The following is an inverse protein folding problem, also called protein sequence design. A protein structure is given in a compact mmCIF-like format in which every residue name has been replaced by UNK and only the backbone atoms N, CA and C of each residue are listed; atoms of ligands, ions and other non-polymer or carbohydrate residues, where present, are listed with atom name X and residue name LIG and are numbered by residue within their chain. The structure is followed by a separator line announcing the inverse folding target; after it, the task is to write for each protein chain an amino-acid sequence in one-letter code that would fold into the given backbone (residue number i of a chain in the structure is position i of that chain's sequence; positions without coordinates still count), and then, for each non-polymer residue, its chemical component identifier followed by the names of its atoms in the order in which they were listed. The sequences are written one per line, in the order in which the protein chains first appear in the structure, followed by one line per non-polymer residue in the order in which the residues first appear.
data_IF_774416018907
#
_entry.id   IF_774416018907
#
_cell.length_a   1.000
_cell.length_b   1.000
_cell.length_c   1.000
_cell.angle_alpha   90.00
_cell.angle_beta   90.00
_cell.angle_gamma   90.00
#
_symmetry.space_group_name_H-M   'P 1'
#
loop_
_entity.id
_entity.type
_entity.pdbx_description
1 polymer ?
#
# COMPACT_ATOMS: atom_id res chain seq x y z
N UNK A 1 -0.74 -25.71 5.81
CA UNK A 1 -1.84 -25.02 5.53
C UNK A 1 -1.77 -24.09 4.73
N UNK A 2 -1.69 -23.27 3.20
CA UNK A 2 -0.96 -21.66 2.75
C UNK A 2 -2.10 -20.74 2.86
N UNK A 3 -1.79 -20.13 4.07
CA UNK A 3 -3.27 -19.03 3.80
C UNK A 3 -3.54 -18.74 2.70
N UNK A 4 -4.76 -17.88 2.20
CA UNK A 4 -5.19 -17.26 1.53
C UNK A 4 -4.58 -15.81 1.21
N UNK A 5 -4.34 -15.19 0.44
CA UNK A 5 -4.07 -13.81 0.88
C UNK A 5 -5.05 -12.93 -0.57
N UNK A 6 -5.46 -11.42 -0.15
CA UNK A 6 -6.51 -10.86 -0.83
C UNK A 6 -5.63 -10.31 -1.99
N UNK A 7 -6.04 -9.87 -3.04
CA UNK A 7 -5.52 -9.60 -4.31
C UNK A 7 -5.83 -8.31 -4.58
N UNK A 8 -4.81 -7.21 -4.96
CA UNK A 8 -5.06 -5.73 -5.33
C UNK A 8 -5.13 -5.43 -5.96
N UNK A 9 -6.02 -5.16 -7.59
CA UNK A 9 -5.76 -4.00 -8.67
C UNK A 9 -5.03 -2.66 -7.87
N UNK A 10 -3.74 -2.57 -8.28
CA UNK A 10 -3.82 -1.47 -8.59
C UNK A 10 -2.85 -0.70 -10.02
N UNK A 11 -3.57 -0.11 -10.60
CA UNK A 11 -3.79 0.30 -11.80
C UNK A 11 -2.89 -0.98 -12.94
N UNK A 12 -3.82 -2.06 -12.48
CA UNK A 12 -3.41 -3.01 -13.77
C UNK A 12 -2.39 -4.13 -13.49
N UNK A 13 -1.59 -3.34 -12.12
CA UNK A 13 -0.49 -4.38 -11.11
C UNK A 13 -1.53 -4.89 -9.94
N UNK A 14 -1.25 -5.91 -10.24
CA UNK A 14 -2.24 -6.78 -9.16
C UNK A 14 -0.83 -7.28 -7.97
N UNK A 15 -1.14 -7.19 -6.78
CA UNK A 15 -0.24 -7.63 -5.54
C UNK A 15 -0.97 -8.42 -4.95
N UNK A 16 -0.67 -9.12 -3.85
CA UNK A 16 -0.84 -9.99 -2.80
C UNK A 16 -0.83 -9.63 -1.31
N UNK A 17 -1.23 -9.34 -0.76
CA UNK A 17 -1.53 -8.10 0.35
C UNK A 17 -0.98 -9.56 1.70
N UNK A 18 0.35 -9.45 2.17
CA UNK A 18 0.59 -10.25 3.05
C UNK A 18 0.90 -9.63 4.93
N UNK A 19 0.28 -9.35 5.52
CA UNK A 19 0.47 -8.24 6.55
C UNK A 19 1.53 -9.04 7.71
N UNK A 20 1.49 -10.30 7.46
CA UNK A 20 1.84 -11.20 8.47
C UNK A 20 3.76 -10.94 8.36
N UNK A 21 4.43 -10.82 6.69
CA UNK A 21 5.52 -10.46 6.14
C UNK A 21 5.71 -8.87 5.80
N UNK A 22 4.12 -8.13 6.23
CA UNK A 22 4.70 -6.42 6.22
C UNK A 22 4.62 -6.24 4.71
N UNK A 23 4.42 -6.19 4.32
CA UNK A 23 4.72 -6.27 2.86
C UNK A 23 2.94 -6.33 1.16
N UNK A 24 3.13 -5.97 0.23
CA UNK A 24 2.69 -6.12 -0.76
C UNK A 24 4.01 -7.12 -1.19
N UNK A 25 3.78 -8.10 -2.43
CA UNK A 25 3.81 -8.62 -3.47
C UNK A 25 3.48 -9.05 -4.28
N UNK A 26 4.37 -8.00 -5.89
CA UNK A 26 3.65 -8.38 -7.21
C UNK A 26 2.84 -9.71 -7.58
N UNK A 27 1.93 -10.15 -7.93
CA UNK A 27 1.48 -11.74 -8.02
C UNK A 27 2.27 -12.08 -9.38
N UNK A 28 2.79 -11.33 -10.40
CA UNK A 28 3.27 -11.71 -11.32
C UNK A 28 5.08 -11.70 -11.45
N UNK A 29 5.31 -10.81 -10.20
CA UNK A 29 7.33 -10.97 -9.64
C UNK A 29 7.14 -11.24 -8.38
N UNK A 30 7.54 -11.75 -8.21
CA UNK A 30 7.19 -12.10 -6.35
C UNK A 30 8.86 -11.79 -6.04
N UNK A 31 9.91 -11.21 -6.47
CA UNK A 31 10.55 -10.13 -6.36
C UNK A 31 10.72 -9.18 -6.11
N UNK A 32 9.53 -8.09 -7.18
CA UNK A 32 8.77 -6.95 -6.20
C UNK A 32 8.02 -7.15 -5.37
N UNK A 33 8.51 -6.62 -4.28
CA UNK A 33 7.52 -6.11 -3.10
C UNK A 33 7.34 -4.98 -2.68
N UNK A 34 6.90 -4.34 -1.92
CA UNK A 34 6.59 -3.37 -1.05
C UNK A 34 6.41 -3.17 0.03
N UNK A 35 7.34 -2.91 1.42
CA UNK A 35 7.10 -3.16 2.27
C UNK A 35 6.05 -2.03 3.16
N UNK A 36 5.36 -2.34 4.55
CA UNK A 36 4.81 -1.79 4.91
C UNK A 36 4.83 -0.05 5.69
N UNK A 37 6.39 -0.20 6.11
CA UNK A 37 6.79 0.62 6.67
C UNK A 37 7.00 1.81 5.70
N UNK A 38 6.96 1.89 4.67
CA UNK A 38 6.74 2.84 3.61
C UNK A 38 5.20 3.51 3.28
N UNK A 39 4.18 2.94 4.29
CA UNK A 39 3.20 3.21 3.96
C UNK A 39 2.71 4.66 4.72
N UNK A 40 1.89 5.48 4.44
CA UNK A 40 1.60 6.73 5.46
C UNK A 40 -0.13 6.37 5.73
N UNK A 41 -0.33 6.61 6.93
CA UNK A 41 -1.94 6.87 7.43
C UNK A 41 -2.61 7.59 6.60
N UNK A 42 -3.95 7.32 6.21
CA UNK A 42 -4.62 7.50 5.89
C UNK A 42 -6.21 7.30 5.79
N UNK A 43 -6.53 7.99 6.86
CA UNK A 43 -7.80 8.33 7.52
C UNK A 43 -7.68 6.55 8.28
N UNK A 44 -8.88 5.53 8.43
CA UNK A 44 -8.63 4.35 8.85
C UNK A 44 -7.38 3.35 7.95
N UNK A 45 -7.40 3.63 6.93
CA UNK A 45 -6.54 2.89 6.30
C UNK A 45 -5.11 3.16 5.75
N UNK A 46 -4.11 2.83 4.57
CA UNK A 46 -3.23 3.37 4.47
C UNK A 46 -3.18 3.97 3.10
N UNK A 47 -2.07 4.79 2.81
CA UNK A 47 -1.41 5.23 1.06
C UNK A 47 -0.12 4.99 1.17
N UNK A 48 0.17 4.88 -0.13
CA UNK A 48 1.48 4.69 -0.19
C UNK A 48 1.39 5.54 -1.97
N UNK A 49 2.80 6.48 -1.89
CA UNK A 49 3.34 6.98 -3.65
C UNK A 49 3.68 5.41 -4.08
N UNK A 50 2.92 5.61 -5.61
CA UNK A 50 2.98 4.51 -6.48
C UNK A 50 3.40 4.36 -7.39
N UNK A 51 4.55 4.23 -8.08
CA UNK A 51 5.24 4.71 -9.48
C UNK A 51 4.68 3.60 -10.43
N UNK A 52 4.27 3.59 -11.47
CA UNK A 52 3.93 3.23 -12.39
C UNK A 52 4.24 2.48 -13.22
N UNK A 53 5.46 2.91 -13.74
CA UNK A 53 6.61 2.23 -14.44
C UNK A 53 7.12 1.35 -13.87
N UNK A 54 8.03 1.62 -12.47
CA UNK A 54 8.27 0.49 -11.60
C UNK A 54 7.85 -0.45 -11.59
N UNK A 55 6.19 -0.15 -11.05
CA UNK A 55 5.25 -0.94 -10.31
C UNK A 55 5.81 -1.38 -8.76
N UNK A 56 6.02 -0.08 -8.48
CA UNK A 56 6.75 -0.09 -7.11
C UNK A 56 6.77 1.53 -6.37
N UNK A 57 7.17 1.72 -5.47
CA UNK A 57 7.56 3.03 -4.88
C UNK A 57 8.69 4.13 -5.83
N UNK A 58 8.83 5.03 -5.49
CA UNK A 58 9.47 6.26 -6.32
C UNK A 58 11.16 6.25 -5.60
N UNK A 59 11.95 5.77 -6.85
CA UNK A 59 13.61 5.62 -6.30
C UNK A 59 13.79 6.76 -5.77
N UNK A 60 13.40 8.53 -6.23
CA UNK A 60 14.47 9.10 -4.91
C UNK A 60 12.85 10.33 -5.68
N UNK A 61 12.70 11.39 -4.56
CA UNK A 61 12.20 12.51 -4.51
C UNK A 61 12.36 13.36 -5.69
N UNK A 62 13.68 13.52 -6.05
CA UNK A 62 14.09 14.18 -7.58
C UNK A 62 13.56 13.55 -8.63
N UNK A 63 13.32 12.04 -8.91
CA UNK A 63 12.21 11.40 -9.56
C UNK A 63 10.96 11.90 -9.61
N UNK A 64 10.21 11.57 -8.57
CA UNK A 64 9.18 12.11 -8.05
C UNK A 64 8.62 14.05 -8.54
N UNK A 65 9.55 14.77 -8.21
CA UNK A 65 9.73 16.23 -8.93
C UNK A 65 9.76 16.24 -10.48
N UNK A 66 10.39 15.51 -11.04
CA UNK A 66 11.08 15.53 -12.59
C UNK A 66 9.57 15.16 -13.41
N UNK A 67 8.77 13.94 -13.07
CA UNK A 67 7.96 13.62 -13.56
C UNK A 67 6.49 13.30 -13.03
N UNK A 68 6.12 13.93 -12.38
CA UNK A 68 4.53 13.82 -10.99
C UNK A 68 3.59 13.33 -12.11
N UNK A 69 3.24 13.16 -12.91
CA UNK A 69 2.42 12.61 -13.76
C UNK A 69 2.47 11.05 -13.77
N UNK A 70 3.31 10.56 -13.33
CA UNK A 70 3.70 9.20 -13.31
C UNK A 70 3.32 8.14 -11.98
N UNK A 71 3.34 9.42 -10.98
CA UNK A 71 3.43 8.81 -9.73
C UNK A 71 1.87 8.92 -9.34
N UNK A 72 0.71 8.01 -8.20
CA UNK A 72 -0.29 7.97 -7.74
C UNK A 72 -0.03 7.57 -6.27
N UNK A 73 -1.02 8.66 -5.54
CA UNK A 73 -1.42 8.14 -4.19
C UNK A 73 -2.40 6.62 -4.06
N UNK A 74 -2.08 5.05 -3.76
CA UNK A 74 -2.88 4.35 -3.53
C UNK A 74 -3.47 4.20 -2.13
N UNK A 75 -4.48 4.36 -2.19
CA UNK A 75 -5.09 4.17 -0.90
C UNK A 75 -5.70 2.87 -0.74
N UNK A 76 -5.51 2.18 0.41
CA UNK A 76 -6.03 1.16 0.83
C UNK A 76 -6.76 0.81 2.32
N UNK A 77 -7.87 0.15 2.49
CA UNK A 77 -7.77 -0.38 3.59
C UNK A 77 -7.33 -0.57 4.88
N UNK A 78 -7.81 -0.77 5.92
CA UNK A 78 -6.99 -1.31 7.29
C UNK A 78 -6.55 -2.76 7.02
N UNK A 79 -5.26 -3.16 7.35
CA UNK A 79 -4.97 -4.43 7.09
C UNK A 79 -5.67 -5.81 7.72
N UNK A 80 -6.18 -5.04 8.77
CA UNK A 80 -7.10 -6.33 9.61
C UNK A 80 -8.18 -6.68 8.47
N UNK A 81 -8.74 -5.70 7.67
CA UNK A 81 -9.49 -6.06 6.70
C UNK A 81 -9.04 -6.51 5.49
N UNK A 82 -7.39 -6.23 4.89
CA UNK A 82 -7.27 -7.22 3.70
C UNK A 82 -6.89 -7.87 4.25
N UNK A 83 -6.15 -8.06 5.37
CA UNK A 83 -5.83 -9.87 6.13
C UNK A 83 -5.63 -10.11 7.64
N UNK A 84 -6.53 -10.31 8.08
CA UNK A 84 -7.11 -10.76 9.31
C UNK A 84 -6.12 -11.75 9.65
N UNK A 85 -6.02 -12.68 9.14
CA UNK A 85 -5.00 -13.60 9.41
C UNK A 85 -3.91 -14.00 9.56
N UNK A 86 -3.25 -13.26 8.60
CA UNK A 86 -1.96 -12.46 8.94
C UNK A 86 -2.14 -11.50 10.20
N UNK A 87 -2.67 -10.51 10.80
CA UNK A 87 -2.58 -9.91 11.67
C UNK A 87 -2.71 -10.74 13.26
N UNK A 88 -3.65 -11.84 13.01
CA UNK A 88 -3.70 -12.73 13.95
C UNK A 88 -2.50 -13.31 14.43
N UNK A 89 -1.65 -13.71 13.41
CA UNK A 89 -0.86 -14.80 13.76
C UNK A 89 0.22 -13.97 13.96
N UNK A 90 0.41 -12.68 13.71
CA UNK A 90 1.35 -11.42 13.82
C UNK A 90 1.65 -11.06 15.44
N UNK A 91 0.27 -10.98 15.97
CA UNK A 91 0.37 -10.38 16.86
C UNK A 91 -0.19 -11.26 17.90
N UNK A 92 -0.30 -12.98 17.76
CA UNK A 92 -0.69 -13.59 18.53
C UNK A 92 -2.06 -13.45 18.82
N UNK A 93 -3.13 -12.41 18.10
CA UNK A 93 -4.66 -12.65 18.54
C UNK A 93 -5.53 -13.64 17.92
N UNK A 94 -6.35 -14.32 18.69
CA UNK A 94 -7.16 -15.28 18.02
C UNK A 94 -8.16 -14.24 17.18
N UNK A 95 -7.84 -15.75 15.61
CA UNK A 95 -8.76 -14.59 14.55
C UNK A 95 -9.89 -14.43 15.15
N UNK A 96 -10.86 -15.08 15.67
CA UNK A 96 -12.06 -15.04 16.34
C UNK A 96 -12.90 -13.04 16.70
N UNK A 97 -11.30 -12.65 17.45
CA UNK A 97 -11.82 -11.52 18.13
C UNK A 97 -11.29 -10.51 16.09
N UNK A 98 -11.08 -10.56 15.71
CA UNK A 98 -10.49 -9.85 14.98
C UNK A 98 -11.41 -9.75 13.29
N UNK A 99 -12.12 -11.25 13.50
CA UNK A 99 -13.22 -11.77 12.61
C UNK A 99 -13.91 -12.41 13.17
N UNK A 100 -14.92 -11.98 13.93
CA UNK A 100 -15.95 -12.75 14.84
C UNK A 100 -17.15 -13.16 13.92
N UNK A 101 -17.59 -13.01 12.63
CA UNK A 101 -18.66 -13.78 11.90
C UNK A 101 -17.77 -13.78 10.63
N UNK A 102 -16.92 -15.24 10.68
CA UNK A 102 -16.12 -15.83 9.60
C UNK A 102 -16.63 -16.24 8.16
N UNK A 103 -17.89 -15.20 8.05
CA UNK A 103 -17.90 -15.00 6.49
C UNK A 103 -18.01 -13.65 5.49
N UNK A 104 -17.10 -13.05 6.50
CA UNK A 104 -16.25 -12.30 5.14
C UNK A 104 -15.46 -12.76 4.94
N UNK A 105 -15.07 -14.13 3.61
CA UNK A 105 -14.52 -14.80 3.44
C UNK A 105 -13.35 -13.99 2.56
N UNK A 106 -11.96 -13.66 3.39
CA UNK A 106 -11.12 -13.69 2.48
C UNK A 106 -10.32 -14.59 2.19
N UNK A 107 -9.79 -14.37 0.73
CA UNK A 107 -9.15 -13.60 0.34
C UNK A 107 -10.20 -12.85 -1.13
N UNK A 108 -10.14 -11.54 -0.88
CA UNK A 108 -10.83 -10.81 -1.75
C UNK A 108 -9.85 -10.06 -3.14
N UNK A 109 -11.00 -9.75 -4.13
CA UNK A 109 -10.43 -9.20 -5.31
C UNK A 109 -10.71 -7.69 -4.97
N UNK A 110 -9.85 -6.79 -4.70
CA UNK A 110 -10.05 -5.26 -5.05
C UNK A 110 -9.87 -4.12 -5.66
N UNK A 111 -10.07 -3.67 -6.02
CA UNK A 111 -9.40 -2.61 -6.49
C UNK A 111 -8.85 -1.36 -5.67
N UNK A 112 -7.55 -0.85 -6.02
CA UNK A 112 -7.31 0.23 -5.12
C UNK A 112 -7.66 1.33 -5.50
N UNK A 113 -7.87 2.69 -3.90
CA UNK A 113 -8.31 3.67 -4.99
C UNK A 113 -6.98 4.34 -4.90
N UNK A 114 -7.07 5.35 -6.07
CA UNK A 114 -6.30 5.82 -7.10
C UNK A 114 -6.35 7.24 -6.64
N UNK A 115 -5.48 8.51 -6.62
CA UNK A 115 -5.55 9.46 -6.48
C UNK A 115 -4.30 10.32 -7.35
N UNK A 116 -4.29 11.06 -7.97
CA UNK A 116 -3.20 12.16 -8.57
C UNK A 116 -1.97 12.46 -7.61
N UNK A 117 -1.12 12.76 -7.98
CA UNK A 117 -0.11 13.40 -7.36
C UNK A 117 -0.20 14.53 -7.46
N UNK A 118 -0.42 15.80 -6.50
CA UNK A 118 -0.29 16.92 -6.68
C UNK A 118 0.53 17.75 -6.38
N UNK A 119 1.28 18.36 -6.69
CA UNK A 119 2.60 18.83 -6.35
C UNK A 119 2.35 20.22 -6.45
N UNK A 120 1.99 21.25 -4.79
CA UNK A 120 1.68 22.39 -4.65
C UNK A 120 3.03 23.20 -5.06
N UNK A 121 2.91 24.18 -5.87
CA UNK A 121 4.56 24.84 -5.90
C UNK A 121 4.84 25.38 -5.06
N UNK A 122 4.38 26.03 -4.23
CA UNK A 122 4.29 27.09 -3.14
C UNK A 122 5.21 27.05 -1.89
N UNK A 123 6.51 25.88 -1.80
CA UNK A 123 7.20 25.49 -0.90
C UNK A 123 8.96 25.87 -0.91
N UNK A 124 8.85 26.11 -2.55
CA UNK A 124 10.66 26.60 -2.78
C UNK A 124 11.35 27.81 -2.03
N UNK A 125 10.14 29.10 -1.77
CA UNK A 125 10.72 30.28 -1.50
C UNK A 125 11.11 30.52 0.11
N UNK A 126 11.02 29.64 0.75
CA UNK A 126 11.33 29.90 2.52
C UNK A 126 12.43 29.32 2.42
N UNK A 127 13.79 28.92 2.16
CA UNK A 127 15.13 28.82 2.62
C UNK A 127 16.27 29.87 1.69
N UNK A 128 15.63 30.84 1.35
CA UNK A 128 16.50 31.51 0.49
C UNK A 128 16.68 33.43 1.23
N UNK A 129 16.40 33.19 1.80
CA UNK A 129 16.59 34.52 3.24
C UNK A 129 16.78 34.55 4.68
N UNK A 130 18.67 33.05 4.68
CA UNK A 130 19.17 33.19 6.34
C UNK A 130 20.33 33.74 5.45
N UNK A 131 20.95 35.05 5.04
CA UNK A 131 22.31 35.38 5.23
C UNK A 131 22.53 36.68 5.98
#
# INVERSE_FOLDING_TARGET
MSRKLTTIDVKGTFFLVDALKERLCQRDDTQNKIPFHVFERDGDGYRILFDTVLKNIPESKEAVLAEPARYWWVILPALMELDPEGIALRYDIPLEILCPDQKDTIPKEIKAVIKPLEINSKQQDRKSKSQ
#
